data_IF_237697018754
#
_entry.id   IF_237697018754
#
_cell.length_a   1.000
_cell.length_b   1.000
_cell.length_c   1.000
_cell.angle_alpha   90.00
_cell.angle_beta   90.00
_cell.angle_gamma   90.00
#
_symmetry.space_group_name_H-M   'P 1'
#
loop_
_entity.id
_entity.type
_entity.pdbx_description
1 polymer ?
#
# COMPACT_ATOMS: atom_id res chain seq x y z
N UNK A 1 21.52 -20.19 -0.93
CA UNK A 1 21.30 -18.99 -0.20
C UNK A 1 21.69 -18.25 0.56
N UNK A 2 21.78 -16.62 0.59
CA UNK A 2 23.32 -15.87 1.27
C UNK A 2 21.92 -15.97 2.27
N UNK A 3 22.84 -15.65 3.49
CA UNK A 3 22.65 -15.84 4.55
C UNK A 3 22.04 -14.41 5.39
N UNK A 4 21.26 -14.14 5.98
CA UNK A 4 21.05 -12.83 6.30
C UNK A 4 22.20 -11.92 7.08
N UNK A 5 23.31 -12.41 7.45
CA UNK A 5 24.59 -12.09 7.64
C UNK A 5 25.53 -12.13 7.20
N UNK A 6 25.32 -12.18 5.63
CA UNK A 6 25.84 -12.06 4.52
C UNK A 6 25.20 -11.01 3.84
N UNK A 7 23.78 -10.73 3.91
CA UNK A 7 23.23 -9.92 3.25
C UNK A 7 23.35 -8.37 3.61
N UNK A 8 23.46 -8.21 5.06
CA UNK A 8 24.16 -7.15 5.92
C UNK A 8 25.68 -6.70 5.39
N UNK A 9 26.23 -7.65 5.43
CA UNK A 9 27.77 -7.37 5.52
C UNK A 9 28.04 -6.70 3.33
N UNK A 10 27.54 -7.06 2.90
CA UNK A 10 27.21 -6.84 1.49
C UNK A 10 26.75 -5.32 1.05
N UNK A 11 25.99 -5.28 2.06
CA UNK A 11 25.31 -3.98 1.92
C UNK A 11 24.11 -3.88 0.68
N UNK A 12 23.26 -5.27 0.79
CA UNK A 12 22.37 -5.45 -0.22
C UNK A 12 21.05 -5.38 0.47
N UNK A 13 21.18 -5.50 2.11
CA UNK A 13 19.99 -5.04 2.96
C UNK A 13 20.32 -3.62 2.93
N UNK A 14 19.38 -2.73 2.62
CA UNK A 14 18.82 -1.13 2.68
C UNK A 14 18.90 -0.81 4.27
N UNK A 15 18.48 -1.77 5.18
CA UNK A 15 18.19 -1.50 6.60
C UNK A 15 19.45 -1.27 7.38
N UNK A 16 20.48 -1.75 6.69
CA UNK A 16 21.95 -1.58 7.37
C UNK A 16 22.00 0.14 7.06
N UNK A 17 21.89 0.56 5.79
CA UNK A 17 22.39 1.98 5.79
C UNK A 17 21.19 3.06 6.32
N UNK A 18 20.52 2.24 6.36
CA UNK A 18 19.09 3.23 7.23
C UNK A 18 19.77 3.06 8.67
N UNK A 19 20.27 2.07 9.10
CA UNK A 19 20.26 2.25 10.79
C UNK A 19 21.34 3.05 10.92
N UNK A 20 22.21 2.51 9.89
CA UNK A 20 23.56 3.50 10.58
C UNK A 20 23.31 4.85 9.71
N UNK A 21 22.83 5.57 9.32
CA UNK A 21 22.06 6.46 8.64
C UNK A 21 21.36 7.24 10.32
N UNK A 22 20.42 6.43 10.99
CA UNK A 22 19.75 6.87 12.08
C UNK A 22 20.54 7.01 13.20
N UNK A 23 21.61 6.30 13.43
CA UNK A 23 22.38 6.16 14.48
C UNK A 23 23.67 7.21 14.21
N UNK A 24 23.67 7.96 13.58
CA UNK A 24 24.64 9.00 12.91
C UNK A 24 24.04 10.10 13.03
N UNK A 25 22.24 9.76 12.63
CA UNK A 25 22.13 11.34 12.40
C UNK A 25 20.89 11.83 14.13
N UNK A 26 20.79 10.53 14.29
CA UNK A 26 20.05 10.33 15.80
C UNK A 26 18.28 11.02 15.10
N UNK A 27 18.01 10.65 14.15
CA UNK A 27 16.64 10.88 13.31
C UNK A 27 16.34 9.56 13.42
N UNK A 28 15.44 8.82 13.72
CA UNK A 28 14.67 7.64 13.47
C UNK A 28 13.53 8.55 12.91
N UNK A 29 13.40 7.89 11.48
CA UNK A 29 11.96 8.42 11.00
C UNK A 29 10.89 7.48 11.46
N UNK A 30 9.90 7.39 12.56
CA UNK A 30 9.09 6.69 12.52
C UNK A 30 7.71 6.07 11.80
N UNK A 31 7.99 7.25 10.66
CA UNK A 31 6.70 6.97 9.40
C UNK A 31 7.32 5.97 8.59
N UNK A 32 8.53 5.25 8.37
CA UNK A 32 8.99 4.04 7.81
C UNK A 32 8.28 2.87 8.58
N UNK A 33 7.72 2.82 9.86
CA UNK A 33 7.09 1.63 10.24
C UNK A 33 5.66 2.34 10.91
N UNK A 34 5.34 3.45 11.20
CA UNK A 34 3.77 3.56 11.25
C UNK A 34 3.21 4.70 10.26
N UNK A 35 2.76 4.40 9.21
CA UNK A 35 1.61 4.98 8.11
C UNK A 35 0.72 5.34 8.49
N UNK A 36 0.69 6.68 8.26
CA UNK A 36 -0.81 7.19 8.89
C UNK A 36 -1.46 7.58 7.53
N UNK A 37 -2.43 6.47 6.91
CA UNK A 37 -3.27 6.23 5.97
C UNK A 37 -3.96 7.74 5.23
N UNK A 38 -3.90 8.55 6.28
CA UNK A 38 -4.48 10.22 5.87
C UNK A 38 -3.33 10.77 5.06
N UNK A 39 -2.52 10.43 5.34
CA UNK A 39 -1.12 11.28 5.12
C UNK A 39 -0.44 10.19 3.23
N UNK A 40 -1.52 9.04 3.23
CA UNK A 40 -0.50 8.10 2.00
C UNK A 40 -0.09 9.45 1.07
N UNK A 41 -0.68 10.43 0.75
CA UNK A 41 -0.12 11.06 -0.70
C UNK A 41 1.20 12.28 -0.65
N UNK A 42 1.38 12.19 0.64
CA UNK A 42 2.62 12.63 0.89
C UNK A 42 3.93 11.80 1.25
N UNK A 43 3.73 10.69 0.94
CA UNK A 43 4.87 9.49 1.11
C UNK A 43 5.29 9.53 -0.38
N UNK A 44 6.55 9.10 -0.45
CA UNK A 44 7.39 8.60 -1.62
C UNK A 44 6.86 7.53 -2.04
N UNK A 45 5.76 6.92 -3.10
CA UNK A 45 5.68 5.70 -3.06
C UNK A 45 6.53 4.44 -3.92
N UNK A 46 7.66 5.27 -4.69
CA UNK A 46 8.79 4.39 -4.95
C UNK A 46 9.49 4.01 -3.78
N UNK A 47 10.09 4.69 -2.61
CA UNK A 47 10.27 4.12 -1.61
C UNK A 47 9.81 3.61 -0.65
N UNK A 48 8.52 3.94 -0.91
CA UNK A 48 7.26 3.02 -0.15
C UNK A 48 7.37 1.17 -0.13
N UNK A 49 7.50 1.29 -1.68
CA UNK A 49 7.63 0.03 -2.06
C UNK A 49 8.82 -0.74 -2.17
N UNK A 50 10.18 -0.35 -2.04
CA UNK A 50 11.04 -0.28 -1.89
C UNK A 50 11.59 -0.99 -0.57
N UNK A 51 10.97 -0.59 0.51
CA UNK A 51 11.12 -0.71 2.16
C UNK A 51 9.58 -1.66 2.47
N UNK A 52 9.04 -2.09 1.57
CA UNK A 52 7.51 -3.07 1.91
C UNK A 52 8.21 -4.28 1.12
N UNK A 53 8.18 -5.25 2.04
CA UNK A 53 8.13 -6.88 1.68
C UNK A 53 6.73 -7.45 1.68
N UNK A 54 6.86 -7.82 0.60
CA UNK A 54 5.35 -8.40 0.24
C UNK A 54 5.45 -9.99 0.95
N UNK A 55 5.29 -10.01 2.71
CA UNK A 55 5.36 -11.14 3.27
C UNK A 55 4.12 -11.53 2.98
N UNK A 56 3.80 -13.01 3.34
CA UNK A 56 3.16 -13.89 3.03
C UNK A 56 1.55 -13.42 2.85
N UNK A 57 1.30 -13.15 3.84
CA UNK A 57 -0.22 -12.69 3.94
C UNK A 57 -1.10 -11.10 3.40
N UNK A 58 -0.07 -9.97 3.20
CA UNK A 58 -0.01 -9.21 2.16
C UNK A 58 -0.26 -9.70 0.89
N UNK A 59 0.76 -10.36 0.23
CA UNK A 59 0.76 -10.97 -0.51
C UNK A 59 -0.52 -11.40 -0.92
N UNK A 60 -0.76 -12.43 -0.55
CA UNK A 60 -2.42 -13.07 -0.58
C UNK A 60 -3.43 -12.16 -0.57
N UNK A 61 -3.35 -10.93 0.27
CA UNK A 61 -4.61 -10.10 0.17
C UNK A 61 -4.21 -9.48 -0.99
N UNK A 62 -3.08 -9.01 -1.54
CA UNK A 62 -2.80 -8.03 -3.22
C UNK A 62 -3.39 -8.71 -4.26
N UNK A 63 -3.22 -10.40 -4.21
CA UNK A 63 -3.59 -11.67 -5.32
C UNK A 63 -5.22 -10.85 -5.11
N UNK A 64 -6.04 -11.21 -4.08
CA UNK A 64 -7.37 -11.37 -3.58
C UNK A 64 -7.77 -10.05 -4.20
N UNK A 65 -7.03 -9.29 -3.98
CA UNK A 65 -7.86 -7.30 -4.27
C UNK A 65 -7.54 -7.46 -6.19
N UNK A 66 -6.72 -7.73 -6.62
CA UNK A 66 -6.66 -7.58 -8.01
C UNK A 66 -7.44 -8.33 -8.82
N UNK A 67 -7.64 -9.45 -8.38
CA UNK A 67 -8.49 -10.55 -9.19
C UNK A 67 -9.86 -10.07 -8.86
N UNK A 68 -9.98 -9.70 -7.23
CA UNK A 68 -11.94 -8.96 -7.56
C UNK A 68 -11.96 -7.39 -8.74
N UNK A 69 -11.06 -6.64 -8.51
CA UNK A 69 -11.28 -5.40 -8.78
C UNK A 69 -11.09 -5.96 -10.18
N UNK A 70 -10.26 -6.48 -11.10
CA UNK A 70 -10.48 -7.15 -12.55
C UNK A 70 -11.10 -7.81 -12.96
N UNK A 71 -11.64 -9.09 -12.21
CA UNK A 71 -12.47 -10.25 -12.58
C UNK A 71 -13.97 -9.93 -11.48
N UNK A 72 -13.84 -9.27 -10.97
CA UNK A 72 -15.07 -9.45 -9.95
C UNK A 72 -15.21 -10.96 -9.41
N UNK A 73 -14.51 -11.74 -9.30
CA UNK A 73 -14.49 -12.79 -8.28
C UNK A 73 -13.88 -12.50 -6.67
N UNK A 74 -14.00 -13.74 -6.36
CA UNK A 74 -13.79 -13.42 -5.07
C UNK A 74 -14.21 -12.09 -3.96
N UNK A 75 -14.04 -12.30 -2.67
CA UNK A 75 -14.66 -11.38 -1.59
C UNK A 75 -14.60 -9.51 -2.05
N UNK A 76 -15.73 -8.96 -1.71
CA UNK A 76 -15.62 -7.55 -1.99
C UNK A 76 -15.54 -6.53 -0.79
N UNK A 77 -15.17 -7.37 0.43
CA UNK A 77 -15.41 -6.97 2.06
C UNK A 77 -14.20 -7.66 2.66
N UNK A 78 -13.19 -6.81 3.05
CA UNK A 78 -12.25 -7.62 3.82
C UNK A 78 -12.03 -6.71 5.12
N UNK A 79 -11.56 -7.62 6.26
CA UNK A 79 -11.04 -6.94 7.42
C UNK A 79 -9.90 -7.29 7.40
N UNK A 80 -9.07 -6.40 8.16
CA UNK A 80 -7.97 -6.38 7.92
C UNK A 80 -7.90 -7.01 9.94
N UNK A 81 -7.88 -8.16 10.16
CA UNK A 81 -7.48 -8.78 11.75
C UNK A 81 -6.20 -8.84 11.70
N UNK A 82 -5.37 -7.74 12.71
CA UNK A 82 -3.69 -7.84 13.14
C UNK A 82 -3.56 -7.96 14.27
N UNK A 83 -3.32 -9.32 14.94
CA UNK A 83 -3.12 -9.24 16.38
C UNK A 83 -2.03 -8.69 17.04
N UNK A 84 -1.50 -8.11 15.91
CA UNK A 84 -0.29 -7.08 16.87
C UNK A 84 0.10 -6.14 16.08
N UNK A 85 0.28 -4.75 16.27
CA UNK A 85 -0.06 -3.70 15.98
C UNK A 85 1.32 -3.17 14.63
N UNK A 86 0.23 -2.40 13.85
CA UNK A 86 1.74 -1.81 12.95
C UNK A 86 0.99 -2.16 11.03
N UNK A 87 0.54 -3.50 10.96
CA UNK A 87 0.12 -4.11 9.95
C UNK A 87 -1.10 -3.16 8.93
N UNK A 88 -1.79 -2.93 9.45
CA UNK A 88 -3.30 -2.49 9.28
C UNK A 88 -3.72 -1.22 8.41
N UNK A 89 -2.77 -0.50 8.57
CA UNK A 89 -2.56 1.26 8.28
C UNK A 89 -1.64 0.89 6.66
N UNK A 90 -0.48 0.06 7.00
CA UNK A 90 0.62 -0.36 6.10
C UNK A 90 0.06 -0.91 5.07
N UNK A 91 -0.42 -1.90 5.17
CA UNK A 91 -1.22 -2.36 4.06
C UNK A 91 -2.46 -1.88 3.29
N UNK A 92 -3.08 -1.27 3.86
CA UNK A 92 -4.09 -0.43 3.33
C UNK A 92 -2.94 0.99 2.21
N UNK A 93 -1.83 1.50 2.68
CA UNK A 93 -1.23 2.69 2.63
C UNK A 93 -0.57 1.51 1.03
N UNK A 94 -0.25 0.35 1.10
CA UNK A 94 0.03 -0.30 0.10
C UNK A 94 -0.53 -0.58 -1.28
N UNK A 95 -2.30 -0.87 -0.61
CA UNK A 95 -3.22 -1.30 -1.72
C UNK A 95 -3.72 0.19 -2.21
N UNK A 96 -3.04 1.48 -1.24
CA UNK A 96 -3.79 2.71 -2.17
C UNK A 96 -3.03 3.19 -3.41
N UNK A 97 -1.29 2.51 -3.51
CA UNK A 97 -0.36 2.54 -3.80
C UNK A 97 -0.53 2.04 -5.37
N UNK A 98 -0.84 0.31 -4.76
CA UNK A 98 -1.00 -0.21 -6.35
C UNK A 98 -1.86 0.51 -7.21
N UNK A 99 -3.02 1.00 -7.04
CA UNK A 99 -3.95 1.71 -7.55
C UNK A 99 -3.20 2.66 -7.96
N UNK A 100 -3.71 3.76 -7.17
CA UNK A 100 -3.14 5.29 -7.49
C UNK A 100 -2.00 5.50 -8.21
N UNK A 101 -0.63 4.55 -8.26
CA UNK A 101 0.56 4.72 -8.87
C UNK A 101 0.54 3.45 -9.86
N UNK A 102 -0.43 2.88 -10.82
CA UNK A 102 -0.62 1.78 -11.56
C UNK A 102 1.01 1.65 -12.23
N UNK A 103 1.71 2.65 -12.83
CA UNK A 103 2.51 2.65 -13.32
C UNK A 103 3.88 2.22 -12.81
N UNK A 104 4.16 2.79 -11.65
CA UNK A 104 5.07 2.03 -10.86
C UNK A 104 4.77 0.56 -10.72
N UNK A 105 3.39 0.22 -10.05
CA UNK A 105 3.02 -0.90 -9.25
C UNK A 105 3.71 -1.59 -10.56
N UNK A 106 3.17 -1.93 -12.01
CA UNK A 106 3.36 -2.54 -13.03
C UNK A 106 4.61 -2.80 -13.62
N UNK A 107 5.78 -1.52 -12.52
CA UNK A 107 7.28 -1.93 -12.90
C UNK A 107 7.77 -2.82 -11.49
N UNK A 108 7.33 -3.05 -11.01
CA UNK A 108 7.46 -3.98 -9.50
C UNK A 108 7.75 -5.50 -9.97
N UNK A 109 9.40 -6.20 -9.81
CA UNK A 109 9.22 -7.31 -9.90
C UNK A 109 8.20 -8.41 -8.91
N UNK A 110 8.06 -7.98 -8.14
CA UNK A 110 6.98 -9.17 -7.29
C UNK A 110 5.51 -9.07 -7.74
N UNK A 111 5.36 -8.00 -7.97
CA UNK A 111 4.15 -7.41 -8.91
C UNK A 111 3.29 -8.00 -9.80
N UNK A 112 4.74 -7.91 -10.49
CA UNK A 112 4.81 -8.67 -12.17
C UNK A 112 4.42 -9.79 -11.98
N UNK A 113 5.18 -10.64 -11.10
CA UNK A 113 4.83 -12.06 -10.81
C UNK A 113 3.56 -12.54 -10.12
N UNK A 114 3.12 -11.53 -9.18
CA UNK A 114 1.59 -11.79 -8.98
C UNK A 114 0.96 -11.64 -10.21
N UNK A 115 1.10 -10.79 -10.83
CA UNK A 115 -0.15 -10.30 -12.19
C UNK A 115 -0.03 -11.63 -12.95
N UNK A 116 1.32 -12.36 -13.17
CA UNK A 116 1.26 -13.03 -14.72
C UNK A 116 0.56 -14.18 -14.05
N UNK A 117 0.69 -15.13 -12.70
CA UNK A 117 0.39 -15.91 -11.98
C UNK A 117 -1.26 -16.31 -12.33
N UNK A 118 -1.76 -14.68 -12.00
CA UNK A 118 -3.31 -14.18 -11.59
C UNK A 118 -3.63 -14.28 -13.00
N UNK A 119 -3.18 -14.20 -13.71
CA UNK A 119 -3.41 -14.37 -15.19
C UNK A 119 -3.82 -12.72 -15.58
N UNK A 120 -2.99 -11.70 -15.22
CA UNK A 120 -4.31 -10.19 -15.35
C UNK A 120 -2.70 -9.66 -16.36
N UNK A 121 -3.17 -8.93 -17.38
CA UNK A 121 -2.70 -8.12 -18.14
C UNK A 121 -1.87 -7.30 -17.18
N UNK A 122 -1.86 -6.70 -16.23
CA UNK A 122 -1.27 -5.04 -15.28
C UNK A 122 -2.33 -4.78 -14.34
N UNK A 123 -2.31 -4.14 -13.27
CA UNK A 123 -2.95 -3.91 -12.68
C UNK A 123 -4.12 -2.91 -13.31
N UNK A 124 -5.40 -3.19 -12.83
CA UNK A 124 -6.47 -2.52 -13.63
C UNK A 124 -6.71 -1.06 -13.36
N UNK A 125 -7.26 -0.24 -13.69
CA UNK A 125 -7.59 0.97 -13.59
C UNK A 125 -8.72 1.09 -12.64
N UNK A 126 -8.69 2.11 -11.40
CA UNK A 126 -9.20 2.04 -10.38
C UNK A 126 -9.63 3.19 -10.00
N UNK A 127 -10.44 3.77 -9.61
CA UNK A 127 -10.76 4.85 -8.26
C UNK A 127 -10.48 4.57 -7.08
N UNK A 128 -9.87 5.15 -6.48
CA UNK A 128 -9.21 4.76 -5.02
C UNK A 128 -9.88 5.98 -4.36
N UNK A 129 -10.69 5.68 -2.89
CA UNK A 129 -11.14 6.60 -2.05
C UNK A 129 -10.26 6.16 -0.59
N UNK A 130 -9.98 7.36 0.10
CA UNK A 130 -9.75 6.67 1.53
C UNK A 130 -10.60 7.57 2.46
N UNK A 131 -11.03 6.78 3.60
CA UNK A 131 -12.09 7.14 4.42
C UNK A 131 -11.25 7.03 5.60
N UNK A 132 -10.70 7.79 6.70
CA UNK A 132 -10.66 7.93 8.05
C UNK A 132 -11.19 8.45 8.90
N UNK A 133 -12.31 7.10 9.39
CA UNK A 133 -13.06 6.75 10.36
C UNK A 133 -12.82 7.12 11.86
N UNK A 134 -11.61 7.58 12.11
CA UNK A 134 -10.82 7.75 13.61
C UNK A 134 -11.13 9.78 12.86
N UNK A 135 -10.97 10.31 12.44
CA UNK A 135 -10.89 11.75 12.04
C UNK A 135 -11.93 12.69 11.34
N UNK A 136 -12.92 11.35 10.82
CA UNK A 136 -14.54 11.89 10.07
C UNK A 136 -15.14 12.54 10.98
N UNK A 137 -15.88 14.15 10.46
CA UNK A 137 -16.63 14.36 11.23
C UNK A 137 -17.93 14.29 11.81
N UNK A 138 -18.36 14.09 13.41
CA UNK A 138 -19.47 13.43 13.45
C UNK A 138 -20.96 14.70 13.31
N UNK A 139 -20.63 15.31 12.74
CA UNK A 139 -21.54 16.29 12.19
C UNK A 139 -21.96 16.06 10.58
N UNK A 140 -21.29 15.56 10.01
CA UNK A 140 -21.83 15.43 8.88
C UNK A 140 -21.86 13.99 8.40
N UNK A 141 -22.55 13.59 7.27
CA UNK A 141 -22.93 12.48 6.87
C UNK A 141 -21.86 11.78 6.00
N UNK A 142 -21.77 10.62 5.99
CA UNK A 142 -20.58 10.17 5.21
C UNK A 142 -20.30 10.60 3.73
N UNK A 143 -21.53 10.60 2.93
CA UNK A 143 -21.35 11.30 1.77
C UNK A 143 -20.78 12.73 2.03
N UNK A 144 -21.10 12.91 2.88
CA UNK A 144 -20.32 14.70 2.98
C UNK A 144 -19.24 14.68 2.99
N UNK A 145 -18.48 13.77 3.76
CA UNK A 145 -17.01 13.49 4.20
C UNK A 145 -16.58 14.12 3.11
N UNK A 146 -15.14 15.38 3.94
CA UNK A 146 -14.70 16.51 2.96
C UNK A 146 -13.85 15.35 1.41
N UNK A 147 -13.06 14.35 1.59
CA UNK A 147 -12.69 13.31 0.99
C UNK A 147 -13.68 12.38 0.28
N UNK A 148 -14.82 12.54 0.83
CA UNK A 148 -16.05 11.14 -0.17
C UNK A 148 -16.25 12.34 -0.93
N UNK A 149 -16.90 13.12 -0.30
CA UNK A 149 -17.85 14.30 -1.43
C UNK A 149 -16.95 14.45 -2.71
N UNK A 150 -15.66 15.16 -2.45
CA UNK A 150 -14.27 15.06 -3.76
C UNK A 150 -14.47 13.89 -4.38
N UNK A 151 -14.18 12.99 -4.31
CA UNK A 151 -14.28 11.84 -4.77
C UNK A 151 -15.53 11.71 -5.99
N UNK A 152 -16.66 11.56 -5.07
CA UNK A 152 -17.77 11.69 -6.12
C UNK A 152 -18.39 12.85 -6.69
N UNK A 153 -17.89 13.74 -6.30
CA UNK A 153 -17.96 15.29 -7.13
C UNK A 153 -16.93 15.33 -8.45
N UNK A 154 -15.51 14.65 -8.74
CA UNK A 154 -14.72 14.95 -9.20
C UNK A 154 -14.59 13.61 -10.24
N UNK A 155 -15.11 12.22 -9.77
CA UNK A 155 -15.29 11.27 -10.55
C UNK A 155 -15.66 10.06 -10.09
N UNK A 156 -17.01 10.17 -9.62
CA UNK A 156 -17.24 8.25 -9.56
C UNK A 156 -17.64 7.91 -10.95
N UNK A 157 -16.99 7.95 -11.46
CA UNK A 157 -17.73 7.73 -13.23
C UNK A 157 -17.00 8.74 -14.31
N UNK A 158 -15.85 8.21 -14.12
CA UNK A 158 -15.07 8.32 -15.77
C UNK A 158 -15.07 6.95 -17.18
N UNK A 159 -16.66 6.82 -16.91
CA UNK A 159 -16.57 5.83 -18.64
C UNK A 159 -16.23 7.15 -19.10
N UNK A 160 -14.79 6.88 -20.06
CA UNK A 160 -14.78 6.69 -21.65
C UNK A 160 -14.18 5.55 -21.85
#
# INVERSE_FOLDING_TARGET
>A
MKSFGDALKDGSVKLRDYVERAAQTGALDDRLFAVDLSKADALDAAEFFDRTELVKNLETLVRQVLRRVSQGSGNAVYILDTVMGGGKSHTLVYLYFLFQKRSLANSRPELREILRDEELGGVPDAEVVVFDGMNADPSLPFEEQPNIARFFKDGGGRIK
#
